data_IF_497859344471
#
_entry.id   IF_497859344471
#
_cell.length_a   1.000
_cell.length_b   1.000
_cell.length_c   1.000
_cell.angle_alpha   90.00
_cell.angle_beta   90.00
_cell.angle_gamma   90.00
#
_symmetry.space_group_name_H-M   'P 1'
#
loop_
_entity.id
_entity.type
_entity.pdbx_description
1 polymer ?
#
# COMPACT_ATOMS: atom_id res chain seq x y z
N UNK A 1 -18.90 35.71 3.11
CA UNK A 1 -17.93 34.77 3.39
C UNK A 1 -18.25 33.34 4.00
N UNK A 2 -18.20 32.29 3.02
CA UNK A 2 -18.61 31.43 3.73
C UNK A 2 -17.49 30.18 4.18
N UNK A 3 -17.41 30.14 5.15
CA UNK A 3 -16.05 29.09 5.67
C UNK A 3 -16.28 27.90 5.48
N UNK A 4 -15.36 27.65 4.50
CA UNK A 4 -15.32 26.19 4.20
C UNK A 4 -15.21 25.14 5.10
N UNK A 5 -16.34 24.42 5.62
CA UNK A 5 -15.98 23.21 6.89
C UNK A 5 -14.64 22.43 6.71
N UNK A 6 -13.90 22.30 7.40
CA UNK A 6 -13.09 21.21 7.59
C UNK A 6 -13.35 20.09 7.51
N UNK A 7 -13.49 19.28 6.62
CA UNK A 7 -13.83 17.80 6.46
C UNK A 7 -13.10 16.65 7.19
N UNK A 8 -12.44 16.92 8.21
CA UNK A 8 -11.52 16.49 9.00
C UNK A 8 -12.62 15.11 9.97
N UNK A 9 -12.62 14.07 9.43
CA UNK A 9 -13.98 13.11 10.11
C UNK A 9 -12.96 13.12 11.89
N UNK A 10 -13.04 13.62 12.58
CA UNK A 10 -12.90 13.84 14.12
C UNK A 10 -12.63 11.82 14.32
N UNK A 11 -11.45 11.75 14.96
CA UNK A 11 -11.53 10.32 15.20
C UNK A 11 -10.82 8.97 14.22
N UNK A 12 -10.96 9.70 12.99
CA UNK A 12 -10.03 8.65 12.19
C UNK A 12 -8.31 8.62 12.30
N UNK A 13 -7.92 7.66 13.06
CA UNK A 13 -6.37 7.05 12.79
C UNK A 13 -5.83 6.79 12.06
N UNK A 14 -5.10 7.34 11.07
CA UNK A 14 -4.79 6.93 9.55
C UNK A 14 -3.09 6.46 9.89
N UNK A 15 -3.20 5.69 10.92
CA UNK A 15 -1.84 4.85 11.27
C UNK A 15 -1.84 3.46 10.31
N UNK A 16 -1.62 3.33 9.20
CA UNK A 16 -0.94 2.24 8.52
C UNK A 16 -2.18 1.44 8.13
N UNK A 17 -3.32 2.04 7.66
CA UNK A 17 -4.91 1.36 7.06
C UNK A 17 -4.66 2.51 6.11
N UNK A 18 -4.60 1.74 4.35
CA UNK A 18 -4.90 2.30 3.76
C UNK A 18 -4.44 2.70 2.38
N UNK A 19 -4.63 3.86 1.21
CA UNK A 19 -3.94 3.41 -0.26
C UNK A 19 -2.17 3.73 -0.08
N UNK A 20 -1.55 3.25 -1.05
CA UNK A 20 -0.22 3.62 -1.08
C UNK A 20 0.01 3.55 -2.30
N UNK A 21 0.64 4.86 -3.27
CA UNK A 21 1.00 4.81 -4.45
C UNK A 21 2.19 4.58 -4.67
N UNK A 22 2.90 3.27 -5.63
CA UNK A 22 4.55 3.07 -6.05
C UNK A 22 4.27 3.61 -7.02
N UNK A 23 5.64 3.41 -7.07
CA UNK A 23 6.22 3.64 -8.45
C UNK A 23 7.49 2.84 -7.90
N UNK A 24 8.21 1.60 -9.45
CA UNK A 24 9.33 0.99 -9.30
C UNK A 24 10.12 0.89 -10.37
N UNK A 25 11.17 1.39 -10.71
CA UNK A 25 11.73 1.76 -11.54
C UNK A 25 12.61 0.19 -12.09
N UNK A 26 12.64 -0.28 -13.89
CA UNK A 26 13.72 -0.87 -14.41
C UNK A 26 14.89 -0.65 -13.70
N UNK A 27 15.81 -1.51 -13.92
CA UNK A 27 17.51 -1.64 -13.65
C UNK A 27 17.69 -0.13 -14.53
N UNK A 28 18.44 0.55 -14.10
CA UNK A 28 19.34 2.15 -15.20
C UNK A 28 17.82 2.69 -15.87
N UNK A 29 16.75 2.79 -15.38
CA UNK A 29 15.56 2.72 -16.37
C UNK A 29 15.50 2.48 -18.17
N UNK A 30 16.19 1.28 -17.96
CA UNK A 30 15.82 0.81 -19.30
C UNK A 30 14.47 0.05 -19.26
N UNK A 31 14.16 0.55 -21.25
CA UNK A 31 13.03 0.55 -21.19
C UNK A 31 12.86 -1.08 -21.81
N UNK A 32 12.61 -2.07 -20.79
CA UNK A 32 12.38 -3.86 -21.72
C UNK A 32 11.01 -4.49 -20.75
N UNK A 33 9.88 -3.31 -20.74
CA UNK A 33 8.46 -3.73 -20.59
C UNK A 33 7.55 -3.52 -21.61
N UNK A 34 8.56 -2.98 -22.85
CA UNK A 34 7.24 -2.62 -24.12
C UNK A 34 7.83 -1.11 -24.34
N UNK A 35 6.91 -0.52 -25.49
CA UNK A 35 7.25 0.58 -25.69
C UNK A 35 5.67 1.26 -25.76
N UNK A 36 5.85 2.72 -26.36
CA UNK A 36 4.44 3.67 -26.19
C UNK A 36 4.88 3.84 -27.73
N UNK A 37 3.52 4.01 -28.46
CA UNK A 37 3.35 4.52 -29.50
C UNK A 37 1.96 4.80 -29.14
N UNK A 38 1.83 6.60 -29.63
CA UNK A 38 0.73 7.28 -30.36
C UNK A 38 -0.07 7.18 -28.71
N UNK A 39 0.90 7.61 -28.02
CA UNK A 39 0.51 7.70 -26.30
C UNK A 39 -0.52 6.64 -26.04
N UNK A 40 -0.42 5.22 -26.51
CA UNK A 40 -0.54 3.78 -25.61
C UNK A 40 0.42 3.04 -25.34
N UNK A 41 0.66 2.29 -24.15
CA UNK A 41 1.29 1.53 -23.80
C UNK A 41 1.27 0.05 -24.91
N UNK A 42 2.05 -0.26 -25.06
CA UNK A 42 2.47 -1.77 -25.53
C UNK A 42 3.22 -2.73 -25.14
N UNK A 43 2.72 -3.48 -24.75
CA UNK A 43 3.42 -4.26 -23.77
C UNK A 43 4.56 -5.50 -24.27
N UNK A 44 5.34 -5.74 -24.19
CA UNK A 44 6.18 -7.25 -24.69
C UNK A 44 5.99 -8.62 -24.09
N UNK A 45 6.35 -9.37 -23.84
CA UNK A 45 6.17 -10.20 -23.31
C UNK A 45 6.62 -10.24 -21.70
N UNK A 46 8.04 -9.50 -21.68
CA UNK A 46 8.69 -9.35 -20.26
C UNK A 46 7.59 -8.49 -19.30
N UNK A 47 6.66 -7.52 -20.17
CA UNK A 47 5.83 -6.67 -19.52
C UNK A 47 4.40 -7.68 -18.99
N UNK A 48 4.35 -8.24 -20.01
CA UNK A 48 2.80 -9.62 -19.95
C UNK A 48 3.05 -10.23 -17.93
N UNK A 49 4.53 -10.57 -18.24
CA UNK A 49 4.66 -11.29 -17.15
C UNK A 49 5.16 -10.42 -15.30
N UNK A 50 5.36 -8.96 -16.18
CA UNK A 50 5.32 -8.19 -14.97
C UNK A 50 4.14 -8.30 -14.34
N UNK A 51 2.78 -7.60 -15.00
CA UNK A 51 1.48 -7.58 -15.21
C UNK A 51 0.94 -8.78 -14.00
N UNK A 52 1.42 -9.92 -14.68
CA UNK A 52 0.92 -10.92 -13.71
C UNK A 52 1.38 -11.40 -12.74
N UNK A 53 2.38 -11.03 -12.74
CA UNK A 53 3.09 -10.80 -11.00
C UNK A 53 2.36 -9.80 -10.34
N UNK A 54 1.83 -8.80 -10.92
CA UNK A 54 1.59 -7.54 -10.32
C UNK A 54 0.14 -7.81 -9.76
N UNK A 55 -0.82 -8.52 -10.39
CA UNK A 55 -2.19 -9.01 -10.58
C UNK A 55 -1.85 -10.36 -9.52
N UNK A 56 -1.12 -11.21 -9.19
CA UNK A 56 -0.96 -12.10 -7.97
C UNK A 56 -0.38 -11.51 -6.99
N UNK A 57 -0.18 -10.55 -6.04
CA UNK A 57 -0.33 -9.93 -5.43
C UNK A 57 -1.23 -10.24 -4.41
N UNK A 58 -2.32 -9.78 -4.53
CA UNK A 58 -3.20 -10.44 -3.55
C UNK A 58 -3.67 -11.76 -3.13
N UNK A 59 -3.40 -12.59 -4.24
CA UNK A 59 -3.35 -13.97 -3.65
C UNK A 59 -2.13 -14.66 -2.96
N UNK A 60 -0.85 -13.80 -2.45
CA UNK A 60 0.01 -13.97 -1.24
C UNK A 60 -0.22 -13.32 -0.15
N UNK A 61 -0.99 -11.87 -0.18
CA UNK A 61 -1.50 -11.26 0.66
C UNK A 61 -2.88 -10.36 1.11
N UNK A 62 -3.51 -11.49 1.66
CA UNK A 62 -4.80 -11.29 2.18
C UNK A 62 -5.24 -10.09 2.69
N UNK A 63 -4.89 -9.47 3.42
CA UNK A 63 -4.69 -7.78 3.40
C UNK A 63 -4.40 -6.95 2.47
N UNK A 64 -4.09 -6.88 1.42
CA UNK A 64 -3.51 -6.45 -0.08
C UNK A 64 -4.95 -6.07 -0.63
N UNK A 65 -5.31 -5.02 -1.32
CA UNK A 65 -5.76 -5.24 -2.12
C UNK A 65 -5.28 -4.01 -3.25
N UNK A 66 -4.87 -4.62 -4.60
CA UNK A 66 -4.83 -3.94 -5.75
C UNK A 66 -5.61 -2.94 -6.41
N UNK A 67 -5.44 -1.61 -6.82
CA UNK A 67 -6.29 -0.60 -7.75
C UNK A 67 -5.59 -0.13 -8.61
N UNK A 68 -5.76 1.11 -9.43
CA UNK A 68 -5.15 1.45 -10.90
C UNK A 68 -3.97 1.94 -10.61
N UNK A 69 -3.90 0.54 -11.67
CA UNK A 69 -1.82 0.55 -12.42
C UNK A 69 -1.44 0.79 -13.87
N UNK A 70 -0.59 0.64 -14.07
CA UNK A 70 0.44 1.10 -15.49
C UNK A 70 1.55 0.75 -15.34
N UNK A 71 1.85 -0.25 -16.46
CA UNK A 71 3.17 -0.70 -16.54
C UNK A 71 3.88 0.65 -17.82
N UNK A 72 4.71 1.46 -17.61
CA UNK A 72 5.62 1.49 -18.67
C UNK A 72 6.63 1.11 -19.08
N UNK A 73 7.24 1.15 -20.10
CA UNK A 73 8.62 1.08 -21.33
C UNK A 73 9.61 0.77 -20.06
N UNK A 74 9.74 1.16 -19.06
CA UNK A 74 10.80 1.35 -17.19
C UNK A 74 10.13 0.98 -16.58
N UNK A 75 9.34 1.15 -16.38
CA UNK A 75 8.92 1.35 -14.63
C UNK A 75 7.39 0.72 -14.93
N UNK A 76 6.83 0.64 -13.03
CA UNK A 76 5.73 0.39 -12.74
C UNK A 76 4.92 1.39 -11.59
N UNK A 77 4.01 2.50 -12.16
CA UNK A 77 3.34 2.88 -11.18
C UNK A 77 1.90 2.20 -11.00
N UNK A 78 1.31 2.12 -9.56
CA UNK A 78 0.23 1.55 -9.07
C UNK A 78 -0.32 1.71 -7.62
N UNK A 79 -1.37 1.59 -7.42
CA UNK A 79 -1.72 1.97 -5.96
C UNK A 79 -1.87 0.75 -5.38
N UNK A 80 -1.36 0.64 -4.64
CA UNK A 80 -2.13 -0.92 -3.04
C UNK A 80 -2.39 -0.17 -1.99
N UNK A 81 -3.70 -1.11 -1.40
CA UNK A 81 -4.41 -0.78 -0.45
C UNK A 81 -4.18 -1.73 0.92
N UNK A 82 -3.75 -1.25 1.68
CA UNK A 82 -3.53 -2.11 2.94
C UNK A 82 -5.06 -1.84 3.32
N UNK A 83 -6.01 -2.77 3.38
CA UNK A 83 -6.72 -3.28 4.39
C UNK A 83 -6.92 -3.43 5.64
N UNK A 84 -5.61 -4.24 5.97
CA UNK A 84 -5.63 -5.28 7.49
C UNK A 84 -6.32 -6.45 7.43
N UNK A 85 -5.44 -7.14 8.00
CA UNK A 85 -6.87 -8.60 8.71
C UNK A 85 -7.70 -7.75 9.42
N UNK A 86 -8.87 -7.70 9.10
CA UNK A 86 -10.00 -7.73 10.39
C UNK A 86 -9.56 -8.71 10.72
N UNK A 87 -8.43 -8.98 11.71
CA UNK A 87 -8.62 -9.90 13.21
C UNK A 87 -9.30 -9.62 14.11
N UNK A 88 -11.14 -10.05 13.52
CA UNK A 88 -11.91 -10.20 14.54
C UNK A 88 -10.86 -11.14 15.56
N UNK A 89 -10.65 -10.36 16.55
CA UNK A 89 -9.73 -11.36 18.01
C UNK A 89 -11.21 -12.39 18.34
N UNK A 90 -12.19 -13.35 18.24
CA UNK A 90 -13.31 -13.98 18.65
C UNK A 90 -13.32 -13.81 20.26
N UNK A 91 -12.42 -12.70 20.98
CA UNK A 91 -12.48 -12.61 22.30
C UNK A 91 -12.75 -11.52 22.93
N UNK A 92 -13.04 -10.32 22.18
CA UNK A 92 -13.54 -8.69 23.05
C UNK A 92 -14.96 -8.41 22.85
N UNK A 93 -15.51 -8.77 21.40
CA UNK A 93 -16.66 -8.92 21.32
C UNK A 93 -18.06 -8.99 22.91
N UNK A 94 -17.43 -9.84 23.54
CA UNK A 94 -17.91 -10.61 24.39
C UNK A 94 -18.72 -9.57 25.54
N UNK A 95 -17.38 -9.33 26.36
CA UNK A 95 -17.35 -8.35 27.23
C UNK A 95 -17.77 -6.89 27.45
N UNK A 96 -17.83 -6.11 26.48
CA UNK A 96 -18.43 -4.94 26.35
C UNK A 96 -20.05 -5.03 26.34
N UNK A 97 -20.72 -6.16 25.54
CA UNK A 97 -21.80 -6.33 25.59
C UNK A 97 -22.34 -6.61 27.24
N UNK A 98 -21.68 -7.56 27.73
CA UNK A 98 -22.30 -8.17 28.82
C UNK A 98 -22.23 -6.89 30.30
N UNK A 99 -21.19 -5.85 29.81
CA UNK A 99 -20.78 -5.23 30.80
C UNK A 99 -21.80 -3.85 31.10
N UNK A 100 -22.12 -3.43 29.79
CA UNK A 100 -23.46 -2.30 29.77
C UNK A 100 -24.82 -2.52 30.44
N UNK A 101 -25.09 -3.66 30.87
CA UNK A 101 -26.72 -3.71 31.37
C UNK A 101 -26.61 -4.18 33.19
N UNK A 102 -26.06 -3.92 33.73
CA UNK A 102 -25.30 -4.36 35.08
C UNK A 102 -24.44 -2.65 35.67
N UNK A 103 -25.31 -1.66 36.15
CA UNK A 103 -25.10 -1.06 37.17
C UNK A 103 -25.44 -1.72 38.79
N UNK A 104 -24.98 -1.54 40.04
CA UNK A 104 -24.89 -0.44 40.34
C UNK A 104 -23.31 0.30 40.91
N UNK A 105 -23.75 0.92 41.30
CA UNK A 105 -22.59 2.54 42.59
C UNK A 105 -21.35 1.90 43.19
N UNK A 106 -20.72 2.69 43.19
CA UNK A 106 -19.66 3.65 44.23
C UNK A 106 -18.50 3.03 44.97
N UNK A 107 -17.39 2.92 44.50
CA UNK A 107 -16.38 2.87 45.43
C UNK A 107 -14.98 3.50 44.65
N UNK A 108 -14.48 5.23 45.21
CA UNK A 108 -13.18 6.03 44.47
C UNK A 108 -12.61 4.98 45.85
N UNK A 109 -11.32 4.72 45.38
CA UNK A 109 -10.11 4.80 45.38
C UNK A 109 -8.87 3.96 44.95
N UNK A 110 -9.51 3.03 43.82
CA UNK A 110 -8.35 2.24 43.17
C UNK A 110 -8.43 2.33 41.33
N UNK A 111 -9.36 3.24 41.10
CA UNK A 111 -9.40 3.53 39.37
C UNK A 111 -8.07 3.81 39.09
N UNK A 112 -7.23 4.80 39.84
CA UNK A 112 -6.47 5.98 39.28
C UNK A 112 -5.21 4.47 38.53
N UNK A 113 -4.55 3.81 39.09
CA UNK A 113 -3.58 2.83 38.95
C UNK A 113 -4.07 2.14 37.77
N UNK A 114 -5.33 1.27 37.89
CA UNK A 114 -5.17 0.43 36.23
C UNK A 114 -5.70 1.44 35.17
N UNK A 115 -6.03 2.72 35.33
CA UNK A 115 -6.18 3.60 33.84
C UNK A 115 -4.41 3.99 33.49
N UNK A 116 -3.30 3.90 34.23
CA UNK A 116 -2.03 4.08 33.87
C UNK A 116 -1.61 2.85 33.65
N UNK A 117 -1.74 1.44 33.95
CA UNK A 117 -1.34 0.72 33.48
C UNK A 117 -1.86 0.30 32.03
N UNK A 118 -3.14 0.94 32.16
CA UNK A 118 -3.76 0.01 30.50
C UNK A 118 -2.78 1.23 29.46
N UNK A 119 -2.95 2.45 29.73
CA UNK A 119 -2.53 3.61 28.40
C UNK A 119 -0.61 3.44 28.39
N UNK A 120 -0.59 3.14 29.00
CA UNK A 120 0.98 2.56 28.80
C UNK A 120 1.42 1.35 28.23
N UNK A 121 -0.01 0.73 27.97
CA UNK A 121 0.44 -0.40 27.14
C UNK A 121 0.35 0.26 25.99
N UNK A 122 -0.99 0.76 25.78
CA UNK A 122 -1.48 1.19 24.54
C UNK A 122 -0.32 2.12 23.82
N UNK A 123 -0.06 2.90 24.46
CA UNK A 123 1.54 3.95 23.83
C UNK A 123 2.79 3.14 23.70
N UNK A 124 2.91 1.68 24.13
CA UNK A 124 4.25 1.26 23.77
C UNK A 124 3.88 0.55 22.39
N UNK A 125 2.66 -0.37 21.98
CA UNK A 125 1.63 -0.98 21.00
C UNK A 125 2.03 -0.25 19.58
N UNK A 126 1.23 1.52 20.03
CA UNK A 126 1.15 1.78 19.20
C UNK A 126 2.54 2.22 17.78
N UNK A 127 3.32 2.81 18.78
CA UNK A 127 4.67 3.02 17.50
C UNK A 127 5.00 1.22 16.77
N UNK A 128 5.39 0.20 17.72
CA UNK A 128 5.39 -1.10 17.08
C UNK A 128 4.11 -1.45 15.80
N UNK A 129 3.17 -1.47 16.25
CA UNK A 129 1.92 -1.53 15.23
C UNK A 129 2.42 -0.75 13.69
N UNK A 130 2.98 1.09 14.08
CA UNK A 130 3.21 1.39 13.09
C UNK A 130 4.61 0.58 12.20
N UNK A 131 5.58 0.61 12.55
CA UNK A 131 6.55 -0.08 12.21
C UNK A 131 6.21 -1.52 11.45
N UNK A 132 5.70 -2.57 12.26
CA UNK A 132 5.82 -3.80 11.73
C UNK A 132 4.13 -3.17 10.36
N UNK A 133 4.09 -2.60 10.10
CA UNK A 133 3.02 -2.33 8.95
C UNK A 133 3.44 -1.73 7.43
N UNK A 134 4.48 -0.70 7.74
CA UNK A 134 5.23 -0.10 7.08
C UNK A 134 6.29 -1.08 6.69
N UNK A 135 6.87 -2.65 7.38
CA UNK A 135 7.32 -3.02 6.67
C UNK A 135 6.32 -4.27 5.81
N UNK A 136 4.71 -4.25 5.48
CA UNK A 136 4.13 -5.09 4.75
C UNK A 136 4.47 -4.24 3.67
N UNK A 137 4.34 -3.35 2.93
CA UNK A 137 4.67 -2.92 1.81
C UNK A 137 6.28 -3.15 1.32
N UNK A 138 6.78 -3.05 2.53
CA UNK A 138 8.57 -3.20 1.95
C UNK A 138 8.50 -4.79 1.62
N UNK A 139 7.93 -5.79 2.58
CA UNK A 139 7.71 -6.99 2.17
C UNK A 139 6.93 -7.71 0.96
N UNK A 140 5.61 -6.90 0.43
CA UNK A 140 4.66 -6.96 -0.82
C UNK A 140 5.96 -6.44 -1.81
N UNK A 141 6.07 -5.52 -2.13
CA UNK A 141 7.21 -5.08 -3.28
C UNK A 141 8.17 -5.82 -3.20
N UNK A 142 8.82 -6.69 -2.30
CA UNK A 142 10.37 -7.24 -2.08
C UNK A 142 10.08 -8.45 -2.74
N UNK A 143 8.59 -9.26 -2.24
CA UNK A 143 8.26 -10.32 -2.79
C UNK A 143 7.97 -10.35 -4.73
N UNK A 144 7.44 -9.08 -4.81
CA UNK A 144 6.64 -8.98 -6.04
C UNK A 144 8.26 -8.68 -7.14
N UNK A 145 9.26 -8.17 -6.37
CA UNK A 145 10.38 -7.61 -7.30
C UNK A 145 10.85 -9.10 -7.44
N UNK A 146 11.41 -10.18 -6.59
CA UNK A 146 11.63 -11.58 -6.73
C UNK A 146 11.15 -12.37 -7.84
N UNK A 147 9.53 -12.43 -7.32
CA UNK A 147 8.72 -13.25 -8.36
C UNK A 147 9.20 -12.84 -9.73
N UNK A 148 8.98 -11.61 -9.87
CA UNK A 148 9.01 -10.92 -11.34
C UNK A 148 10.39 -11.05 -12.23
N UNK A 149 11.19 -11.05 -10.98
CA UNK A 149 12.67 -10.98 -11.48
C UNK A 149 12.82 -12.59 -11.87
N UNK A 150 12.33 -13.55 -10.91
CA UNK A 150 12.82 -15.07 -11.56
C UNK A 150 11.90 -15.39 -12.61
N UNK A 151 10.74 -15.28 -12.70
CA UNK A 151 9.67 -15.43 -14.09
C UNK A 151 10.39 -14.86 -15.36
N UNK A 152 11.20 -13.64 -14.78
CA UNK A 152 11.81 -12.88 -16.40
C UNK A 152 13.15 -13.78 -17.23
N UNK A 153 13.91 -14.19 -15.78
CA UNK A 153 15.40 -15.00 -15.79
C UNK A 153 14.60 -16.22 -16.53
N UNK A 154 13.84 -17.03 -15.86
CA UNK A 154 13.37 -18.32 -16.66
C UNK A 154 13.05 -18.00 -18.06
N UNK A 155 11.93 -16.91 -18.21
CA UNK A 155 12.02 -16.76 -19.99
C UNK A 155 13.03 -16.39 -20.52
N UNK A 156 13.79 -15.64 -20.24
CA UNK A 156 15.03 -15.30 -20.97
C UNK A 156 16.23 -16.00 -21.46
N UNK A 157 16.00 -17.59 -20.50
CA UNK A 157 17.40 -18.64 -20.33
C UNK A 157 18.44 -18.24 -19.65
N UNK A 158 18.12 -16.77 -19.00
CA UNK A 158 19.29 -16.39 -18.54
C UNK A 158 19.12 -16.31 -16.81
N UNK A 159 20.35 -16.54 -16.18
CA UNK A 159 20.69 -16.44 -14.85
C UNK A 159 21.13 -15.13 -14.45
N UNK A 160 20.25 -14.30 -13.42
CA UNK A 160 20.62 -13.13 -12.60
C UNK A 160 21.14 -11.78 -13.49
N UNK A 161 20.28 -11.63 -14.28
CA UNK A 161 19.77 -9.93 -15.06
C UNK A 161 19.26 -9.28 -13.90
N UNK A 162 20.14 -8.09 -13.52
CA UNK A 162 19.26 -6.76 -12.92
C UNK A 162 17.62 -6.64 -13.58
N UNK A 163 16.63 -7.05 -12.95
CA UNK A 163 15.59 -6.73 -13.96
C UNK A 163 14.82 -4.83 -13.11
N UNK A 164 15.15 -5.04 -11.88
CA UNK A 164 14.75 -3.49 -10.91
C UNK A 164 15.97 -2.77 -10.55
N UNK A 165 16.13 -1.43 -10.12
CA UNK A 165 16.72 -0.54 -9.35
C UNK A 165 16.60 -0.92 -7.88
N UNK A 166 17.34 -0.94 -7.14
CA UNK A 166 17.11 -1.00 -5.34
C UNK A 166 16.54 -0.04 -5.33
N UNK A 167 15.28 -0.44 -4.17
CA UNK A 167 14.41 0.57 -3.47
C UNK A 167 13.40 0.61 -4.49
N UNK A 168 12.81 1.49 -3.70
CA UNK A 168 11.14 2.22 -4.63
C UNK A 168 10.40 3.46 -4.03
N UNK A 169 9.68 3.96 -5.10
CA UNK A 169 8.99 5.35 -4.37
C UNK A 169 8.00 5.10 -3.94
N UNK A 170 7.01 5.85 -2.82
CA UNK A 170 6.22 5.04 -1.91
C UNK A 170 5.71 6.03 -1.51
N UNK A 171 3.92 6.97 -1.75
CA UNK A 171 3.33 8.47 -1.29
C UNK A 171 1.82 7.75 -0.67
N UNK A 172 1.82 7.99 0.27
CA UNK A 172 0.52 7.69 1.46
C UNK A 172 -0.74 9.23 0.72
N UNK A 173 -1.46 7.63 0.24
CA UNK A 173 -2.65 8.51 -0.22
C UNK A 173 -3.88 8.78 0.78
N UNK A 174 -3.78 10.41 1.57
CA UNK A 174 -4.48 10.56 2.49
C UNK A 174 -5.93 10.96 2.39
N UNK A 175 -6.33 11.14 1.12
CA UNK A 175 -7.75 11.62 0.99
C UNK A 175 -8.23 10.99 -0.18
N UNK A 176 -9.57 11.69 -0.44
CA UNK A 176 -10.32 10.98 -2.37
C UNK A 176 -9.69 11.51 -2.97
N UNK A 177 -9.68 13.27 -2.89
CA UNK A 177 -8.75 13.97 -3.94
C UNK A 177 -7.54 13.71 -4.57
N UNK A 178 -6.70 13.89 -3.35
CA UNK A 178 -5.63 12.58 -4.07
C UNK A 178 -5.28 11.39 -4.27
N UNK A 179 -6.31 10.75 -3.89
CA UNK A 179 -6.75 9.59 -4.55
C UNK A 179 -7.30 9.80 -6.17
N UNK A 180 -8.00 10.45 -6.15
CA UNK A 180 -8.25 10.64 -7.89
C UNK A 180 -7.27 11.14 -8.97
N UNK A 181 -7.07 12.13 -8.21
CA UNK A 181 -5.47 12.89 -8.65
C UNK A 181 -4.46 11.68 -9.36
N UNK A 182 -4.06 10.99 -7.92
CA UNK A 182 -2.82 9.92 -8.82
C UNK A 182 -3.59 8.68 -9.67
N UNK A 183 -4.82 8.23 -9.43
CA UNK A 183 -5.57 7.67 -10.72
C UNK A 183 -5.62 8.28 -12.04
N UNK A 184 -5.91 9.37 -11.88
CA UNK A 184 -5.79 10.28 -12.80
C UNK A 184 -4.35 10.48 -13.32
N UNK A 185 -3.57 10.65 -12.54
CA UNK A 185 -2.17 10.25 -13.63
C UNK A 185 -1.56 9.05 -13.85
N UNK A 186 -2.19 7.72 -12.83
CA UNK A 186 -1.37 6.52 -13.79
C UNK A 186 -2.47 6.56 -15.01
N UNK A 187 -3.84 6.16 -15.32
CA UNK A 187 -4.65 6.43 -16.50
C UNK A 187 -4.26 7.56 -17.48
N UNK A 188 -3.08 8.28 -17.26
CA UNK A 188 -2.51 9.62 -18.21
C UNK A 188 -1.02 9.13 -18.49
N UNK A 189 -0.18 8.28 -17.78
CA UNK A 189 0.97 8.49 -17.67
C UNK A 189 1.48 8.15 -19.38
N UNK A 190 0.96 7.32 -19.52
CA UNK A 190 1.28 7.14 -21.74
C UNK A 190 1.20 8.01 -22.53
N UNK A 191 0.42 8.90 -21.99
CA UNK A 191 0.26 9.69 -23.02
C UNK A 191 1.26 11.12 -22.91
N UNK A 192 1.45 11.23 -21.28
CA UNK A 192 2.59 12.27 -20.58
C UNK A 192 4.23 11.65 -20.78
N UNK A 193 4.48 10.35 -21.66
CA UNK A 193 5.73 9.58 -21.56
C UNK A 193 6.65 10.15 -21.57
N UNK A 194 6.80 10.77 -22.74
CA UNK A 194 7.92 12.40 -23.25
C UNK A 194 8.06 13.46 -22.36
N UNK A 195 7.23 13.33 -21.13
CA UNK A 195 7.66 14.43 -20.04
C UNK A 195 7.60 13.82 -18.61
N UNK A 196 7.51 12.29 -18.75
CA UNK A 196 7.63 11.64 -17.46
C UNK A 196 9.27 11.58 -16.59
N UNK A 197 9.01 12.00 -15.00
CA UNK A 197 10.29 12.31 -14.72
C UNK A 197 11.26 10.99 -14.58
N UNK A 198 10.45 9.59 -14.30
CA UNK A 198 10.69 8.59 -14.44
C UNK A 198 11.56 7.92 -15.96
N UNK A 199 11.36 8.97 -17.08
CA UNK A 199 12.34 8.85 -18.42
C UNK A 199 13.77 8.67 -17.83
N UNK A 200 14.62 9.35 -17.25
CA UNK A 200 15.82 9.67 -17.58
C UNK A 200 16.46 9.15 -16.22
#
# INVERSE_FOLDING_TARGET
MKRKKSLRLENYSYSNLGAYYITICSYKRINIFGEINKGLMHLNDLGKIIQDCWLQIPENYKDVKLDDFIIMPNHIHGIIWIVGAIHESPKEKRKIYESIESKPTIHESSKENLITQQSNRVIRELPLRIERRKMLISKVIGKFKMNSSKSINIFNDKQGSHVWQRGYYDHIIRNETDLNNTKMYIQNNPLNWETDEYIC
#
